data_IF_861983213473
#
_entry.id   IF_861983213473
#
_cell.length_a   1.000
_cell.length_b   1.000
_cell.length_c   1.000
_cell.angle_alpha   90.00
_cell.angle_beta   90.00
_cell.angle_gamma   90.00
#
_symmetry.space_group_name_H-M   'P 1'
#
loop_
_entity.id
_entity.type
_entity.pdbx_description
1 polymer ?
#
# COMPACT_ATOMS: atom_id res chain seq x y z
N UNK A 1 26.96 -3.68 10.67
CA UNK A 1 26.58 -4.96 10.59
C UNK A 1 25.11 -4.48 10.80
N UNK A 2 24.05 -5.17 10.46
CA UNK A 2 22.50 -4.97 10.86
C UNK A 2 22.85 -6.21 12.19
N UNK A 3 21.82 -5.79 13.19
CA UNK A 3 21.23 -6.38 13.72
C UNK A 3 20.30 -7.10 13.51
N UNK A 4 20.60 -9.27 13.69
CA UNK A 4 20.02 -9.92 13.57
C UNK A 4 18.55 -10.19 14.03
N UNK A 5 18.25 -9.30 14.81
CA UNK A 5 17.01 -8.64 15.74
C UNK A 5 16.03 -7.68 14.73
N UNK A 6 17.00 -7.00 13.67
CA UNK A 6 15.95 -5.78 12.50
C UNK A 6 15.92 -6.33 11.01
N UNK A 7 16.90 -7.63 10.86
CA UNK A 7 16.23 -8.20 9.37
C UNK A 7 14.86 -9.27 10.02
N UNK A 8 14.71 -9.72 11.36
CA UNK A 8 13.46 -10.60 11.19
C UNK A 8 12.04 -9.70 11.71
N UNK A 9 12.34 -8.78 12.59
CA UNK A 9 11.07 -7.54 12.06
C UNK A 9 11.27 -7.09 10.21
N UNK A 10 12.19 -6.71 9.86
CA UNK A 10 11.95 -6.58 8.12
C UNK A 10 11.15 -7.47 7.57
N UNK A 11 11.46 -8.96 7.90
CA UNK A 11 10.91 -10.26 7.40
C UNK A 11 9.42 -10.03 7.73
N UNK A 12 9.02 -9.87 9.14
CA UNK A 12 7.57 -9.73 9.46
C UNK A 12 6.70 -8.54 8.84
N UNK A 13 7.20 -7.59 9.23
CA UNK A 13 6.52 -6.34 8.00
C UNK A 13 6.49 -6.99 6.56
N UNK A 14 7.68 -8.03 5.80
CA UNK A 14 7.12 -7.79 4.73
C UNK A 14 6.42 -8.97 4.34
N UNK A 15 6.22 -9.52 5.16
CA UNK A 15 5.20 -11.13 5.45
C UNK A 15 4.05 -10.30 5.35
N UNK A 16 3.80 -9.50 6.13
CA UNK A 16 2.43 -8.43 6.09
C UNK A 16 1.80 -7.67 5.11
N UNK A 17 3.61 -7.72 4.96
CA UNK A 17 2.69 -6.50 3.17
C UNK A 17 2.80 -8.17 2.45
N UNK A 18 3.12 -9.21 2.18
CA UNK A 18 2.80 -10.29 1.15
C UNK A 18 1.90 -10.58 1.41
N UNK A 19 0.97 -10.63 2.49
CA UNK A 19 -0.38 -11.17 3.12
C UNK A 19 -1.29 -9.91 1.97
N UNK A 20 -1.17 -9.08 1.80
CA UNK A 20 -1.76 -8.35 1.21
C UNK A 20 -2.67 -8.77 -0.43
N UNK A 21 -1.66 -9.86 -0.92
CA UNK A 21 -1.88 -10.08 -2.17
C UNK A 21 -2.00 -9.16 -2.83
N UNK A 22 -1.38 -7.98 -2.63
CA UNK A 22 -1.22 -7.28 -3.85
C UNK A 22 0.96 -6.52 -3.93
N UNK A 23 1.07 -6.20 -4.92
CA UNK A 23 2.31 -5.91 -5.09
C UNK A 23 2.98 -4.87 -4.37
N UNK A 24 4.04 -4.74 -3.28
CA UNK A 24 4.26 -3.60 -2.14
C UNK A 24 4.33 -2.45 -3.31
N UNK A 25 4.75 -1.69 -4.50
CA UNK A 25 4.89 -0.49 -4.22
C UNK A 25 3.39 -0.35 -5.12
N UNK A 26 2.72 -1.09 -5.46
CA UNK A 26 1.02 -1.27 -5.62
C UNK A 26 0.71 -0.81 -4.86
N UNK A 27 0.21 -1.04 -3.66
CA UNK A 27 -0.26 -1.12 -2.44
C UNK A 27 0.34 0.09 -1.62
N UNK A 28 1.85 0.53 -1.83
CA UNK A 28 2.17 1.89 -1.31
C UNK A 28 1.31 3.09 -2.08
N UNK A 29 1.86 2.94 -3.56
CA UNK A 29 0.68 4.08 -4.62
C UNK A 29 -0.31 4.51 -3.91
N UNK A 30 -1.60 3.32 -3.94
CA UNK A 30 -3.31 3.41 -4.22
C UNK A 30 -3.25 3.92 -2.64
N UNK A 31 -2.52 3.09 -1.39
CA UNK A 31 -3.06 3.83 0.05
C UNK A 31 -2.59 5.53 0.28
N UNK A 32 -1.70 5.84 -0.26
CA UNK A 32 -1.20 6.94 -0.58
C UNK A 32 -2.06 8.11 -1.15
N UNK A 33 -1.89 7.63 -2.48
CA UNK A 33 -2.68 8.84 -2.90
C UNK A 33 -4.01 8.86 -2.41
N UNK A 34 -5.13 7.60 -2.13
CA UNK A 34 -6.09 7.72 -0.86
C UNK A 34 -6.27 8.69 0.21
N UNK A 35 -4.91 8.72 1.11
CA UNK A 35 -4.59 8.90 2.32
C UNK A 35 -5.32 10.92 1.77
N UNK A 36 -5.35 11.65 0.83
CA UNK A 36 -5.25 12.78 0.70
C UNK A 36 -6.62 13.39 0.14
N UNK A 37 -7.69 12.78 0.20
CA UNK A 37 -8.97 13.04 -0.66
C UNK A 37 -9.74 11.71 -0.79
N UNK A 38 -11.16 11.80 -1.65
CA UNK A 38 -11.75 10.98 -2.66
C UNK A 38 -10.80 10.78 -3.67
N UNK A 39 -10.68 9.79 -3.95
CA UNK A 39 -10.28 9.89 -5.64
C UNK A 39 -11.13 9.07 -6.69
N UNK A 40 -10.96 9.42 -7.91
CA UNK A 40 -11.77 8.68 -9.07
C UNK A 40 -11.05 7.86 -9.94
N UNK A 41 -11.39 6.43 -9.24
CA UNK A 41 -10.93 5.03 -9.45
C UNK A 41 -9.81 5.12 -10.86
N UNK A 42 -8.92 4.88 -10.67
CA UNK A 42 -7.87 4.43 -11.93
C UNK A 42 -7.08 5.44 -12.67
N UNK A 43 -8.23 6.55 -13.03
CA UNK A 43 -7.45 7.33 -13.94
C UNK A 43 -6.26 7.99 -13.72
N UNK A 44 -6.01 8.65 -12.70
CA UNK A 44 -5.03 9.37 -12.21
C UNK A 44 -3.60 8.47 -12.20
N UNK A 45 -3.48 7.07 -12.02
CA UNK A 45 -2.78 6.32 -12.04
C UNK A 45 -2.65 5.97 -13.32
N UNK A 46 -3.78 5.79 -14.55
CA UNK A 46 -3.33 5.61 -15.82
C UNK A 46 -2.68 6.47 -16.11
N UNK A 47 -3.01 7.68 -16.31
CA UNK A 47 -2.33 9.30 -16.89
C UNK A 47 -0.61 9.26 -16.06
N UNK A 48 -0.45 8.85 -14.72
CA UNK A 48 1.17 8.23 -14.92
C UNK A 48 1.73 7.39 -15.22
N UNK A 49 1.00 6.67 -15.92
CA UNK A 49 2.09 5.08 -16.71
C UNK A 49 1.47 4.11 -16.05
N UNK A 50 0.33 3.85 -14.87
CA UNK A 50 0.81 2.87 -14.26
C UNK A 50 -0.14 1.42 -14.82
N UNK A 51 0.33 0.42 -14.48
CA UNK A 51 -0.77 -0.52 -15.31
C UNK A 51 -2.20 -0.70 -14.22
N UNK A 52 -3.09 -0.64 -15.33
CA UNK A 52 -4.53 -0.28 -15.08
C UNK A 52 -4.99 -1.40 -14.20
N UNK A 53 -4.99 -2.70 -14.59
CA UNK A 53 -4.95 -3.81 -14.54
C UNK A 53 -4.51 -3.58 -13.00
N UNK A 54 -3.63 -3.97 -12.87
CA UNK A 54 -2.91 -3.98 -11.17
C UNK A 54 -3.54 -2.70 -10.51
N UNK A 55 -3.74 -1.78 -10.68
CA UNK A 55 -4.43 -0.86 -9.51
C UNK A 55 -5.52 -1.31 -9.50
N UNK A 56 -6.51 -1.28 -10.27
CA UNK A 56 -7.81 -1.86 -10.36
C UNK A 56 -8.00 -2.85 -9.33
N UNK A 57 -7.49 -4.23 -9.75
CA UNK A 57 -7.18 -5.10 -8.55
C UNK A 57 -6.55 -4.99 -7.45
N UNK A 58 -6.05 -4.01 -6.98
CA UNK A 58 -5.16 -3.75 -5.56
C UNK A 58 -6.33 -3.08 -4.86
N UNK A 59 -7.12 -1.89 -5.82
CA UNK A 59 -8.23 -1.17 -5.25
C UNK A 59 -9.30 -1.97 -4.59
N UNK A 60 -9.49 -3.08 -5.33
CA UNK A 60 -10.76 -4.43 -5.33
C UNK A 60 -10.48 -4.87 -4.38
N UNK A 61 -9.10 -5.68 -4.32
CA UNK A 61 -8.55 -6.53 -2.73
C UNK A 61 -8.60 -5.31 -1.30
N UNK A 62 -8.50 -4.22 -1.56
CA UNK A 62 -8.00 -3.16 -0.29
C UNK A 62 -9.63 -3.09 0.44
N UNK A 63 -10.24 -2.56 -0.90
CA UNK A 63 -12.03 -2.53 -0.44
C UNK A 63 -12.42 -4.04 0.48
N UNK A 64 -12.24 -5.55 -0.26
CA UNK A 64 -12.31 -6.57 0.21
C UNK A 64 -11.67 -6.59 1.72
N UNK A 65 -11.05 -6.05 1.70
CA UNK A 65 -10.25 -6.03 2.79
C UNK A 65 -10.28 -5.17 4.06
N UNK A 66 -11.11 -4.36 3.56
CA UNK A 66 -11.40 -2.66 4.37
C UNK A 66 -10.38 -1.98 4.37
N UNK A 67 -9.51 -1.87 3.99
CA UNK A 67 -8.37 -1.08 4.08
C UNK A 67 -8.49 0.47 3.11
N UNK A 68 -9.38 0.27 1.73
CA UNK A 68 -10.75 1.03 1.49
C UNK A 68 -12.38 1.16 1.61
N UNK A 69 -12.36 2.13 2.04
CA UNK A 69 -13.87 2.29 1.48
C UNK A 69 -14.39 2.52 0.15
N UNK A 70 -15.82 2.15 -0.39
CA UNK A 70 -16.38 2.86 -1.55
C UNK A 70 -17.55 4.06 -1.44
N UNK A 71 -17.52 5.34 -2.30
CA UNK A 71 -18.57 5.92 -2.17
C UNK A 71 -18.68 6.36 -3.19
N UNK A 72 -19.94 5.58 -4.33
CA UNK A 72 -19.88 5.51 -5.65
C UNK A 72 -18.92 5.09 -6.46
N UNK A 73 -18.46 6.00 -7.36
CA UNK A 73 -17.56 6.07 -8.01
C UNK A 73 -15.79 6.14 -7.31
N UNK A 74 -15.38 6.63 -5.92
CA UNK A 74 -14.58 6.74 -5.69
C UNK A 74 -14.36 5.98 -3.88
N UNK A 75 -12.97 5.78 -3.81
CA UNK A 75 -12.54 5.11 -2.50
C UNK A 75 -12.31 6.30 -1.94
N UNK A 76 -11.96 5.92 -0.14
CA UNK A 76 -11.30 6.03 0.84
C UNK A 76 -10.68 5.82 1.55
N UNK A 77 -9.59 6.20 1.94
CA UNK A 77 -9.01 4.83 2.87
C UNK A 77 -9.40 4.88 4.61
N UNK A 78 -9.45 3.95 4.69
CA UNK A 78 -10.22 3.64 6.56
C UNK A 78 -9.10 3.90 7.26
N UNK A 79 -9.41 4.02 8.16
CA UNK A 79 -8.67 3.46 9.59
C UNK A 79 -7.53 2.64 9.77
N UNK A 80 -8.09 1.24 9.27
CA UNK A 80 -7.15 0.21 8.83
C UNK A 80 -6.01 0.32 8.12
N UNK A 81 -6.68 1.00 6.59
CA UNK A 81 -5.70 1.55 5.94
C UNK A 81 -4.71 2.38 6.00
N UNK A 82 -5.05 2.96 6.56
CA UNK A 82 -4.17 3.78 7.26
C UNK A 82 -2.93 3.40 8.25
N UNK A 83 -3.37 2.74 8.76
CA UNK A 83 -2.17 2.07 9.45
C UNK A 83 -1.46 0.61 8.56
N UNK A 84 -2.01 0.28 7.77
CA UNK A 84 -1.28 -0.54 6.93
C UNK A 84 -0.80 -0.03 5.94
N UNK A 85 -0.80 1.73 5.42
CA UNK A 85 -0.08 2.65 4.85
C UNK A 85 0.87 3.05 5.77
N UNK A 86 0.82 2.98 7.27
CA UNK A 86 2.40 3.22 8.26
C UNK A 86 3.15 2.09 8.38
N UNK A 87 2.79 1.24 7.65
CA UNK A 87 3.79 -0.29 8.07
C UNK A 87 4.11 -0.39 6.72
N UNK A 88 3.70 0.16 5.80
CA UNK A 88 4.28 0.12 4.27
C UNK A 88 5.41 1.25 4.34
N UNK A 89 5.45 2.37 5.20
CA UNK A 89 6.18 3.82 5.44
C UNK A 89 7.28 3.17 5.82
N UNK A 90 7.51 2.22 7.04
CA UNK A 90 8.15 1.85 8.13
C UNK A 90 8.59 0.51 7.20
N UNK A 91 8.61 -0.13 6.85
CA UNK A 91 9.40 -0.86 5.51
C UNK A 91 10.18 -0.18 4.82
N UNK A 92 9.79 0.25 4.83
CA UNK A 92 10.51 1.60 2.94
C UNK A 92 11.54 2.38 3.82
N UNK A 93 11.25 3.24 5.17
CA UNK A 93 12.59 3.36 5.37
C UNK A 93 13.60 2.66 6.19
N UNK A 94 12.94 1.32 6.78
CA UNK A 94 14.00 0.55 7.51
C UNK A 94 14.99 0.07 6.28
N UNK A 95 14.21 -0.32 5.11
CA UNK A 95 15.08 -1.13 4.06
C UNK A 95 15.86 0.05 3.59
N UNK A 96 15.70 1.48 3.35
CA UNK A 96 16.44 2.33 2.56
C UNK A 96 17.90 2.74 3.44
N UNK A 97 17.63 2.44 5.11
CA UNK A 97 18.68 2.40 5.80
C UNK A 97 19.54 1.69 6.32
N UNK A 98 19.05 0.10 5.62
CA UNK A 98 20.16 -1.10 5.39
C UNK A 98 20.87 -0.73 3.80
N UNK A 99 20.10 -0.51 2.65
CA UNK A 99 20.91 -0.32 1.46
C UNK A 99 21.98 0.98 1.59
N UNK A 100 21.54 1.89 1.99
CA UNK A 100 22.34 3.41 2.20
C UNK A 100 23.05 3.35 3.23
#
# INVERSE_FOLDING_TARGET
>A
MTDKKDEKKVYEQLKMLWEQNIKPHILFIVLRTHEDGEFYRGKWFVDQGYNLTEVYDAIEILVAKGDLTRQGKKTRITPKGRRTLKHVDEAIERTSAIIG
#
